data_IF_419008767035
#
_entry.id   IF_419008767035
#
_cell.length_a   1.000
_cell.length_b   1.000
_cell.length_c   1.000
_cell.angle_alpha   90.00
_cell.angle_beta   90.00
_cell.angle_gamma   90.00
#
_symmetry.space_group_name_H-M   'P 1'
#
loop_
_entity.id
_entity.type
_entity.pdbx_description
1 polymer ?
#
# COMPACT_ATOMS: atom_id res chain seq x y z
N UNK A 1 -16.93 -3.95 12.01
CA UNK A 1 -16.38 -2.41 12.59
C UNK A 1 -15.46 -2.46 11.47
N UNK A 2 -15.37 -0.43 11.07
CA UNK A 2 -14.47 -0.28 10.35
C UNK A 2 -13.49 0.80 10.88
N UNK A 3 -12.37 0.84 10.92
CA UNK A 3 -11.43 1.30 11.63
C UNK A 3 -10.56 1.83 10.76
N UNK A 4 -10.38 2.90 10.95
CA UNK A 4 -9.96 3.88 9.68
C UNK A 4 -8.97 4.86 10.50
N UNK A 5 -7.74 4.97 11.03
CA UNK A 5 -7.21 5.56 12.29
C UNK A 5 -5.54 5.66 12.33
N UNK A 6 -4.85 4.55 11.96
CA UNK A 6 -3.40 4.54 11.53
C UNK A 6 -3.07 3.72 11.01
N UNK A 7 -1.82 3.40 10.03
CA UNK A 7 -0.73 2.77 9.50
C UNK A 7 -0.28 1.70 10.03
N UNK A 8 -0.42 1.62 11.47
CA UNK A 8 1.07 0.87 12.09
C UNK A 8 -0.31 -0.51 12.62
N UNK A 9 0.58 -1.54 12.24
CA UNK A 9 -0.49 -2.28 12.84
C UNK A 9 -0.31 -2.61 14.63
N UNK A 10 0.45 -2.26 15.40
CA UNK A 10 0.83 -2.01 16.42
C UNK A 10 -0.13 -1.19 17.48
N UNK A 11 -0.78 0.37 16.62
CA UNK A 11 -1.38 1.25 17.00
C UNK A 11 -2.74 0.74 17.11
N UNK A 12 -3.01 -0.50 16.11
CA UNK A 12 -4.89 -0.64 15.61
C UNK A 12 -4.89 -2.08 15.99
N UNK A 13 -4.00 -2.77 16.67
CA UNK A 13 -4.50 -3.88 17.29
C UNK A 13 -5.00 -4.40 18.40
N UNK A 14 -5.05 -3.34 19.04
CA UNK A 14 -6.53 -3.25 20.30
C UNK A 14 -7.42 -3.28 19.90
N UNK A 15 -7.48 -1.71 19.23
CA UNK A 15 -9.32 -1.69 18.29
C UNK A 15 -9.58 -2.96 17.80
N UNK A 16 -8.56 -3.64 16.70
CA UNK A 16 -9.08 -4.67 15.94
C UNK A 16 -9.93 -5.94 17.13
N UNK A 17 -8.67 -6.25 18.66
CA UNK A 17 -9.08 -6.57 19.05
C UNK A 17 -10.39 -6.55 19.85
N UNK A 18 -10.51 -5.16 20.51
CA UNK A 18 -11.84 -5.00 20.91
C UNK A 18 -13.12 -5.33 19.72
N UNK A 19 -13.18 -4.86 18.45
CA UNK A 19 -14.05 -5.37 17.71
C UNK A 19 -14.47 -6.69 17.53
N UNK A 20 -13.37 -7.51 17.38
CA UNK A 20 -13.24 -9.31 17.58
C UNK A 20 -13.87 -9.85 18.97
N UNK A 21 -13.69 -9.07 20.13
CA UNK A 21 -14.47 -9.04 21.36
C UNK A 21 -16.24 -8.70 21.13
N UNK A 22 -16.54 -7.92 20.71
CA UNK A 22 -17.51 -7.37 20.38
C UNK A 22 -18.07 -8.36 19.38
N UNK A 23 -18.05 -8.92 18.66
CA UNK A 23 -18.28 -10.38 17.48
C UNK A 23 -18.25 -9.37 16.29
N UNK A 24 -17.70 -8.70 16.28
CA UNK A 24 -17.90 -8.25 14.63
C UNK A 24 -16.67 -8.61 13.51
N UNK A 25 -17.14 -8.75 12.67
CA UNK A 25 -16.20 -9.14 11.58
C UNK A 25 -15.21 -7.29 11.26
N UNK A 26 -14.09 -7.27 10.94
CA UNK A 26 -13.00 -6.22 10.75
C UNK A 26 -12.91 -5.57 9.44
N UNK A 27 -13.07 -4.83 9.08
CA UNK A 27 -12.05 -3.98 8.05
C UNK A 27 -10.99 -2.42 8.72
N UNK A 28 -9.48 -2.78 8.14
CA UNK A 28 -9.25 -1.74 8.99
C UNK A 28 -8.13 -1.21 7.30
N UNK A 29 -7.90 0.29 7.44
CA UNK A 29 -7.69 0.64 6.29
C UNK A 29 -5.74 0.92 6.44
N UNK A 30 -5.46 0.63 8.11
CA UNK A 30 -4.01 -0.13 8.01
C UNK A 30 -3.12 -0.30 7.35
N UNK A 31 -2.24 0.09 6.72
CA UNK A 31 -1.71 -0.50 5.24
C UNK A 31 -0.57 -1.74 6.22
N UNK A 32 -0.17 -1.76 7.29
CA UNK A 32 0.46 -2.82 7.81
C UNK A 32 -0.33 -4.41 8.14
N UNK A 33 -1.43 -3.82 8.42
CA UNK A 33 -2.44 -4.12 8.71
C UNK A 33 -3.49 -5.60 7.50
N UNK A 34 -2.74 -5.09 5.87
CA UNK A 34 -2.99 -6.26 4.28
C UNK A 34 -2.38 -7.20 4.36
N UNK A 35 -0.70 -7.31 5.25
CA UNK A 35 -0.55 -8.55 5.25
C UNK A 35 0.49 -8.61 6.68
N UNK A 36 -0.33 -8.32 7.82
CA UNK A 36 0.34 -8.16 9.46
C UNK A 36 1.63 -9.01 9.64
N UNK A 37 1.42 -10.01 9.50
CA UNK A 37 2.76 -11.79 9.34
C UNK A 37 3.85 -10.68 8.89
N UNK A 38 4.01 -10.32 7.71
CA UNK A 38 5.24 -9.18 7.77
C UNK A 38 5.96 -8.17 8.67
N UNK A 39 5.26 -7.81 9.62
CA UNK A 39 5.62 -6.65 10.98
C UNK A 39 5.62 -7.31 12.36
N UNK A 40 4.35 -8.83 12.23
CA UNK A 40 4.77 -8.49 13.73
C UNK A 40 3.80 -10.32 13.48
N UNK A 41 4.49 -11.25 13.45
CA UNK A 41 3.83 -12.51 13.30
C UNK A 41 3.17 -12.95 14.69
N UNK A 42 3.45 -12.63 16.14
CA UNK A 42 2.88 -13.16 17.01
C UNK A 42 1.57 -12.08 17.45
N UNK A 43 1.72 -10.66 17.13
CA UNK A 43 0.36 -10.12 17.23
C UNK A 43 -0.66 -10.44 16.14
N UNK A 44 -0.48 -11.11 14.53
CA UNK A 44 -1.11 -11.12 13.75
C UNK A 44 -1.58 -12.69 13.98
N UNK A 45 -0.34 -13.51 14.36
CA UNK A 45 -0.99 -14.74 15.01
C UNK A 45 -2.63 -14.71 16.37
N UNK A 46 -2.06 -13.74 17.02
CA UNK A 46 -3.10 -14.03 17.91
C UNK A 46 -4.27 -13.51 17.70
N UNK A 47 -4.27 -11.91 16.64
CA UNK A 47 -5.28 -11.58 16.50
C UNK A 47 -6.74 -13.23 15.46
N UNK A 48 -5.37 -13.39 14.08
CA UNK A 48 -6.70 -14.56 14.02
C UNK A 48 -6.63 -15.17 14.30
N UNK A 49 -5.80 -16.22 15.08
CA UNK A 49 -6.68 -17.16 16.24
C UNK A 49 -7.87 -16.71 17.67
N UNK A 50 -7.75 -15.79 18.02
CA UNK A 50 -9.18 -15.19 18.18
C UNK A 50 -10.30 -14.55 17.57
N UNK A 51 -10.32 -14.04 15.87
CA UNK A 51 -11.14 -13.64 15.10
C UNK A 51 -11.63 -15.58 15.19
N UNK A 52 -10.77 -16.53 14.81
CA UNK A 52 -11.29 -17.62 14.66
C UNK A 52 -12.09 -18.22 15.40
N UNK A 53 -11.90 -18.03 16.68
CA UNK A 53 -12.13 -18.54 18.31
C UNK A 53 -13.91 -17.74 18.21
N UNK A 54 -14.10 -16.48 18.17
CA UNK A 54 -14.52 -15.79 17.63
C UNK A 54 -16.11 -15.77 16.17
N UNK A 55 -15.58 -16.58 15.50
CA UNK A 55 -16.50 -16.80 13.92
C UNK A 55 -16.42 -15.76 13.59
N UNK A 56 -15.43 -14.83 13.44
CA UNK A 56 -15.16 -13.71 13.07
C UNK A 56 -14.17 -13.32 11.66
N UNK A 57 -14.22 -12.31 10.85
CA UNK A 57 -13.20 -12.19 9.75
C UNK A 57 -12.44 -10.91 10.07
N UNK A 58 -11.25 -11.30 9.72
CA UNK A 58 -10.32 -9.51 9.96
C UNK A 58 -9.76 -8.89 8.45
N UNK A 59 -10.23 -8.16 7.84
CA UNK A 59 -9.61 -7.70 6.36
C UNK A 59 -8.97 -6.50 6.89
N UNK A 60 -7.29 -6.23 6.28
CA UNK A 60 -6.64 -4.61 5.97
C UNK A 60 -7.00 -4.76 4.36
N UNK A 61 -7.55 -3.49 4.49
CA UNK A 61 -7.75 -3.29 2.35
C UNK A 61 -8.01 -1.78 2.25
N UNK A 62 -7.38 -1.38 1.29
CA UNK A 62 -7.66 -0.11 1.09
C UNK A 62 -6.98 0.22 -0.64
N UNK A 63 -7.26 1.06 -0.81
CA UNK A 63 -6.04 1.24 -2.36
C UNK A 63 -4.92 0.70 -2.69
N UNK A 64 -3.98 1.37 -2.40
CA UNK A 64 -2.72 0.40 -1.66
C UNK A 64 -1.90 0.51 -0.19
N UNK A 65 -1.96 -0.53 0.42
CA UNK A 65 -2.04 -1.63 0.35
C UNK A 65 -3.82 -2.75 0.06
N UNK A 66 -3.98 -3.24 -1.07
CA UNK A 66 -5.33 -4.20 -1.38
C UNK A 66 -6.24 -3.77 -2.47
N UNK A 67 -5.57 -3.29 -3.36
CA UNK A 67 -6.35 -3.14 -4.56
C UNK A 67 -4.95 -3.20 -5.57
N UNK A 68 -4.49 -1.65 -6.00
CA UNK A 68 -3.71 -1.37 -6.82
C UNK A 68 -1.98 -2.37 -6.98
N UNK A 69 -1.66 -2.77 -5.95
CA UNK A 69 -0.22 -3.59 -5.98
C UNK A 69 -0.78 -4.76 -5.48
N UNK A 70 -2.04 -5.73 -5.51
CA UNK A 70 -2.29 -6.54 -4.82
C UNK A 70 -3.39 -7.59 -5.49
N UNK A 71 -4.57 -6.89 -5.28
CA UNK A 71 -5.87 -7.35 -6.17
C UNK A 71 -5.91 -7.48 -7.52
N UNK A 72 -6.10 -6.36 -8.03
CA UNK A 72 -5.56 -6.11 -9.31
C UNK A 72 -4.38 -6.58 -10.20
N UNK A 73 -2.90 -6.75 -9.01
CA UNK A 73 -1.77 -7.43 -10.14
C UNK A 73 -2.37 -8.93 -9.99
N UNK A 74 -2.93 -9.31 -8.99
CA UNK A 74 -3.49 -10.89 -9.02
C UNK A 74 -4.13 -10.87 -10.22
N UNK A 75 -5.19 -10.07 -10.16
CA UNK A 75 -6.57 -10.86 -11.33
C UNK A 75 -5.62 -10.50 -12.90
N UNK A 76 -4.92 -9.51 -13.42
CA UNK A 76 -4.09 -8.99 -14.16
C UNK A 76 -2.80 -10.50 -14.69
N UNK A 77 -2.74 -11.00 -13.58
CA UNK A 77 -1.45 -12.32 -13.30
C UNK A 77 -2.39 -13.19 -14.17
N UNK A 78 -4.03 -13.64 -13.74
CA UNK A 78 -4.60 -14.62 -14.37
C UNK A 78 -4.40 -15.09 -15.98
N UNK A 79 -4.05 -14.07 -17.20
CA UNK A 79 -3.94 -14.21 -18.42
C UNK A 79 -2.72 -14.71 -18.76
N UNK A 80 -2.06 -15.32 -18.19
CA UNK A 80 -0.09 -15.24 -17.84
C UNK A 80 -0.46 -16.95 -17.20
N UNK A 81 0.58 -17.83 -18.49
CA UNK A 81 0.78 -19.09 -17.61
C UNK A 81 1.94 -19.23 -16.40
N UNK A 82 2.71 -17.98 -16.43
CA UNK A 82 3.75 -18.03 -15.81
C UNK A 82 4.05 -16.62 -15.36
N UNK A 83 4.44 -16.11 -14.17
CA UNK A 83 4.73 -14.92 -14.20
C UNK A 83 6.27 -14.90 -13.67
N UNK A 84 7.10 -14.55 -14.66
CA UNK A 84 8.89 -14.54 -14.45
C UNK A 84 9.49 -13.52 -13.72
N UNK A 85 8.82 -11.91 -13.70
CA UNK A 85 8.58 -10.78 -13.19
C UNK A 85 7.44 -9.93 -13.24
N UNK A 86 7.50 -8.94 -12.05
CA UNK A 86 6.51 -7.87 -11.99
C UNK A 86 7.23 -6.66 -11.66
N UNK A 87 6.40 -5.29 -12.27
CA UNK A 87 7.15 -4.34 -12.19
C UNK A 87 5.71 -3.23 -12.12
N UNK A 88 4.96 -2.74 -11.06
CA UNK A 88 3.94 -2.17 -10.48
C UNK A 88 4.29 -0.77 -10.29
N UNK A 89 4.02 0.59 -10.84
CA UNK A 89 4.30 1.73 -10.96
C UNK A 89 2.71 2.28 -10.66
N UNK A 90 3.13 3.07 -9.50
CA UNK A 90 2.06 4.09 -9.31
C UNK A 90 3.01 5.85 -9.35
N UNK A 91 1.93 6.55 -10.14
CA UNK A 91 2.11 8.13 -9.91
C UNK A 91 1.51 8.91 -9.52
N UNK A 92 1.13 9.69 -8.43
CA UNK A 92 0.09 10.40 -7.79
C UNK A 92 0.05 11.91 -7.40
N UNK A 93 -0.30 12.71 -7.55
CA UNK A 93 -0.59 13.95 -7.25
C UNK A 93 -1.17 14.21 -5.77
N UNK A 94 0.08 14.79 -4.90
CA UNK A 94 0.18 14.59 -3.61
C UNK A 94 -0.42 15.90 -2.92
N UNK A 95 -0.89 16.83 -3.97
CA UNK A 95 -1.39 18.28 -3.80
C UNK A 95 -2.58 18.41 -2.73
N UNK A 96 -3.37 17.47 -2.81
CA UNK A 96 -4.65 17.61 -2.14
C UNK A 96 -4.88 16.68 -0.86
N UNK A 97 -3.73 16.27 -0.17
CA UNK A 97 -3.39 15.21 0.88
C UNK A 97 -3.33 16.22 2.32
N UNK A 98 -3.88 15.71 3.26
CA UNK A 98 -3.49 16.86 4.39
C UNK A 98 -2.14 16.63 4.89
N UNK A 99 -1.69 17.87 5.51
CA UNK A 99 -0.54 18.39 5.49
C UNK A 99 0.42 16.91 6.33
N UNK A 100 -0.52 17.06 7.88
CA UNK A 100 0.20 16.12 8.56
C UNK A 100 0.58 14.43 7.60
N UNK A 101 0.10 14.33 6.86
CA UNK A 101 0.22 13.21 5.86
C UNK A 101 1.47 13.70 5.09
N UNK A 102 1.15 14.48 4.38
CA UNK A 102 2.24 15.04 3.49
C UNK A 102 3.49 15.27 3.99
N UNK A 103 3.30 16.02 5.30
CA UNK A 103 4.91 15.94 6.67
C UNK A 103 5.52 14.23 6.49
N UNK A 104 4.58 13.76 6.98
CA UNK A 104 5.11 11.96 7.29
C UNK A 104 5.34 11.59 6.13
N UNK A 105 4.81 11.76 4.73
CA UNK A 105 5.47 10.96 3.63
C UNK A 105 6.53 11.58 3.40
N UNK A 106 6.70 12.75 3.75
CA UNK A 106 8.44 13.17 3.47
C UNK A 106 7.96 14.69 2.51
N UNK A 107 7.12 15.40 2.49
CA UNK A 107 7.13 16.48 2.05
C UNK A 107 7.12 17.90 2.95
N UNK A 108 7.67 18.75 2.60
CA UNK A 108 8.06 20.37 3.10
C UNK A 108 9.37 19.68 4.35
N UNK A 109 10.32 19.68 3.37
CA UNK A 109 11.87 19.20 4.93
C UNK A 109 12.83 19.52 3.97
N UNK A 110 13.84 20.31 4.67
CA UNK A 110 15.06 20.25 4.20
C UNK A 110 15.65 18.89 4.37
N UNK A 111 17.02 19.19 2.81
CA UNK A 111 17.62 17.67 3.07
C UNK A 111 18.10 17.34 3.93
N UNK A 112 18.32 18.07 4.92
CA UNK A 112 19.29 17.35 6.09
C UNK A 112 18.06 16.93 7.38
N UNK A 113 16.56 17.73 7.21
CA UNK A 113 15.16 16.74 8.28
C UNK A 113 14.84 16.03 7.51
N UNK A 114 15.00 15.55 6.40
CA UNK A 114 14.33 14.55 5.27
C UNK A 114 14.85 13.41 5.80
N UNK A 115 16.97 13.55 5.89
CA UNK A 115 17.95 12.34 5.79
C UNK A 115 17.56 11.88 7.45
N UNK A 116 17.19 12.64 8.26
CA UNK A 116 17.26 12.35 9.94
C UNK A 116 16.08 11.84 10.26
N UNK A 117 14.63 12.85 9.40
CA UNK A 117 13.54 11.65 9.49
C UNK A 117 13.17 10.54 8.73
N UNK A 118 14.09 10.17 7.75
CA UNK A 118 14.37 8.95 7.21
C UNK A 118 15.11 7.26 8.36
N UNK A 119 15.84 8.03 9.08
CA UNK A 119 16.69 7.25 9.83
C UNK A 119 15.46 7.16 11.09
N UNK A 120 14.92 8.05 11.56
CA UNK A 120 14.71 7.72 12.64
C UNK A 120 12.98 7.39 12.60
N UNK A 121 12.27 6.77 11.61
CA UNK A 121 10.94 6.85 11.38
C UNK A 121 10.20 7.56 11.31
N UNK A 122 10.42 8.87 11.27
CA UNK A 122 9.13 10.10 11.19
C UNK A 122 8.82 10.13 9.75
N UNK A 123 9.77 10.21 9.04
CA UNK A 123 9.55 10.18 7.19
C UNK A 123 9.69 9.12 6.69
N UNK A 124 8.42 8.24 6.71
CA UNK A 124 8.08 7.08 6.40
C UNK A 124 8.28 6.64 5.01
N UNK A 125 7.72 7.74 4.03
CA UNK A 125 7.19 7.62 2.46
C UNK A 125 6.14 7.12 2.42
N UNK A 126 5.86 6.05 1.59
CA UNK A 126 4.60 5.42 1.94
C UNK A 126 4.87 4.00 2.54
N UNK A 127 3.55 3.41 3.34
CA UNK A 127 3.75 2.50 3.80
C UNK A 127 2.99 1.15 3.20
N UNK A 128 3.46 0.04 2.82
CA UNK A 128 2.68 -1.51 2.78
C UNK A 128 3.01 -2.06 1.65
N UNK A 129 4.04 -1.21 0.37
CA UNK A 129 4.85 -2.39 -0.33
C UNK A 129 5.23 -3.43 -0.25
N UNK A 130 6.15 -4.35 1.13
CA UNK A 130 6.25 -5.35 1.82
C UNK A 130 4.76 -6.19 1.58
N UNK A 131 3.53 -5.68 2.07
CA UNK A 131 2.87 -6.54 2.48
C UNK A 131 2.04 -6.37 1.12
N UNK A 132 2.15 -5.90 0.44
CA UNK A 132 1.34 -5.87 -1.05
C UNK A 132 2.42 -6.88 -1.79
N UNK A 133 3.78 -7.11 -1.65
CA UNK A 133 4.52 -7.68 -2.29
C UNK A 133 4.29 -9.21 -1.54
N UNK A 134 4.13 -9.55 -0.64
CA UNK A 134 3.69 -10.93 0.25
C UNK A 134 2.94 -11.35 0.00
N UNK A 135 1.12 -10.87 -0.40
CA UNK A 135 0.03 -10.72 -0.53
C UNK A 135 -0.08 -11.67 -1.99
N UNK A 136 0.67 -10.84 -3.14
CA UNK A 136 1.17 -11.71 -4.44
C UNK A 136 2.12 -12.62 -4.56
N UNK A 137 3.22 -12.92 -3.74
CA UNK A 137 3.91 -13.58 -3.61
C UNK A 137 3.15 -15.05 -3.11
N UNK A 138 2.53 -14.94 -2.08
CA UNK A 138 2.21 -16.06 -1.65
C UNK A 138 0.71 -16.62 -2.18
N UNK A 139 0.18 -15.85 -3.27
CA UNK A 139 -1.23 -16.27 -3.91
C UNK A 139 -0.57 -16.57 -4.91
N UNK A 140 0.57 -16.80 -5.59
CA UNK A 140 1.60 -17.42 -6.94
C UNK A 140 2.06 -18.08 -6.49
N UNK A 141 2.54 -18.49 -5.16
CA UNK A 141 3.56 -19.65 -4.58
C UNK A 141 5.14 -18.99 -4.50
N UNK A 142 5.49 -18.15 -4.17
CA UNK A 142 6.45 -17.24 -4.61
C UNK A 142 7.11 -17.03 -3.19
N UNK A 143 8.26 -17.41 -2.71
CA UNK A 143 9.19 -17.24 -1.43
C UNK A 143 9.90 -15.93 -2.28
N UNK A 144 9.48 -15.13 -0.98
CA UNK A 144 10.44 -13.49 -1.32
C UNK A 144 11.62 -14.04 -0.75
N UNK A 145 13.00 -13.75 -1.06
CA UNK A 145 13.95 -14.25 0.04
C UNK A 145 14.72 -12.90 1.04
N UNK A 146 14.20 -11.50 0.36
CA UNK A 146 13.92 -10.55 1.00
C UNK A 146 13.54 -9.05 0.10
N UNK A 147 13.49 -8.30 0.82
CA UNK A 147 12.75 -6.91 -0.15
C UNK A 147 13.75 -5.58 0.50
N UNK A 148 14.35 -5.36 -0.72
CA UNK A 148 15.11 -3.96 -0.85
C UNK A 148 14.46 -3.00 -0.88
N UNK A 149 14.83 -1.67 -0.43
CA UNK A 149 14.08 -0.39 -0.37
C UNK A 149 14.80 0.77 -0.59
N UNK A 150 13.93 2.14 -1.52
CA UNK A 150 15.00 3.24 -1.25
C UNK A 150 13.89 4.29 -1.68
N UNK A 151 14.19 5.64 -0.71
CA UNK A 151 13.06 6.32 -0.76
C UNK A 151 14.24 7.56 -1.46
N UNK A 152 13.60 8.82 -2.78
CA UNK A 152 14.86 9.37 -3.28
C UNK A 152 13.90 10.71 -2.99
N UNK A 153 14.72 11.72 -2.19
CA UNK A 153 13.66 13.40 -1.83
C UNK A 153 13.92 13.75 -3.31
N UNK A 154 12.69 14.52 -3.57
CA UNK A 154 12.31 15.49 -5.00
C UNK A 154 12.36 16.60 -4.24
N UNK A 155 13.53 17.76 -4.63
CA UNK A 155 13.31 19.05 -4.14
C UNK A 155 12.80 19.98 -5.12
N UNK A 156 12.18 21.15 -4.47
CA UNK A 156 11.15 22.21 -5.35
C UNK A 156 12.50 23.07 -5.30
N UNK A 157 12.42 23.86 -6.97
CA UNK A 157 13.37 24.75 -7.45
C UNK A 157 12.54 26.49 -7.36
N UNK A 158 11.42 26.15 -6.94
CA UNK A 158 10.52 27.82 -6.40
C UNK A 158 9.17 27.10 -5.38
N UNK A 159 8.78 28.08 -4.71
CA UNK A 159 7.73 28.09 -4.10
C UNK A 159 6.16 27.13 -4.54
N UNK A 160 5.82 26.07 -4.14
CA UNK A 160 4.24 25.38 -4.93
C UNK A 160 3.56 25.51 -3.32
N UNK A 161 2.23 25.44 -3.78
CA UNK A 161 1.45 25.42 -3.35
C UNK A 161 0.56 24.11 -3.16
N UNK A 162 0.55 23.33 -2.69
CA UNK A 162 -0.76 22.21 -2.01
C UNK A 162 -1.57 22.99 -1.44
N UNK A 163 -2.95 22.00 -1.06
CA UNK A 163 -4.18 22.67 -0.92
C UNK A 163 -4.23 22.49 0.61
N UNK A 164 -3.15 21.90 1.46
CA UNK A 164 -2.98 21.97 2.66
C UNK A 164 -1.50 22.66 3.27
N UNK A 165 -0.56 22.87 2.27
CA UNK A 165 0.21 23.92 3.01
C UNK A 165 1.44 24.09 1.86
N UNK A 166 2.37 24.69 1.88
CA UNK A 166 3.15 25.68 0.99
C UNK A 166 4.79 24.88 1.21
N UNK A 167 5.35 24.26 -0.08
CA UNK A 167 6.52 24.07 0.10
C UNK A 167 7.45 25.28 -0.23
N UNK A 168 8.93 25.16 0.30
CA UNK A 168 9.71 26.91 -0.20
C UNK A 168 10.75 25.97 -0.50
N UNK A 169 11.56 26.95 -1.56
CA UNK A 169 12.55 26.19 -2.61
C UNK A 169 13.45 25.60 -1.68
N UNK A 170 14.01 24.48 -2.01
CA UNK A 170 14.83 23.53 -1.17
C UNK A 170 14.47 22.86 -0.45
N UNK A 171 12.97 22.77 -0.05
CA UNK A 171 12.17 21.79 0.74
C UNK A 171 12.28 20.46 -0.10
N UNK A 172 11.80 19.68 0.14
CA UNK A 172 11.05 18.45 -0.33
C UNK A 172 9.86 18.61 -1.14
N UNK A 173 9.48 18.73 -2.31
CA UNK A 173 8.09 18.33 -3.21
C UNK A 173 7.27 17.23 -3.26
N UNK A 174 8.11 16.00 -3.14
CA UNK A 174 7.51 14.80 -3.27
C UNK A 174 9.13 13.73 -3.59
N UNK A 175 8.71 12.60 -4.02
CA UNK A 175 9.63 12.03 -3.19
C UNK A 175 9.44 10.69 -4.65
N UNK A 176 10.57 9.82 -5.19
CA UNK A 176 10.25 8.48 -5.72
C UNK A 176 10.58 7.34 -4.94
N UNK A 177 9.77 6.42 -4.77
CA UNK A 177 10.20 5.33 -3.59
C UNK A 177 10.08 3.81 -4.29
N UNK A 178 11.09 3.00 -4.04
CA UNK A 178 11.42 1.88 -4.62
C UNK A 178 11.36 0.97 -3.86
N UNK A 179 10.90 -0.47 -3.89
CA UNK A 179 10.67 -1.57 -3.63
C UNK A 179 10.77 -2.92 -4.55
N UNK A 180 12.12 -3.65 -4.18
CA UNK A 180 12.39 -4.67 -4.89
C UNK A 180 12.48 -5.76 -4.32
N UNK A 181 11.27 -6.89 -4.27
CA UNK A 181 11.14 -8.20 -3.81
C UNK A 181 12.01 -9.01 -4.41
N UNK A 182 13.18 -10.04 -3.82
CA UNK A 182 14.14 -10.76 -4.20
C UNK A 182 13.97 -12.24 -4.03
N UNK A 183 14.09 -13.26 -5.42
CA UNK A 183 13.77 -14.39 -5.34
C UNK A 183 15.16 -15.31 -6.16
N UNK A 184 15.33 -16.09 -5.48
CA UNK A 184 16.47 -16.84 -5.94
C UNK A 184 17.70 -15.79 -6.34
N UNK A 185 18.14 -14.69 -6.01
CA UNK A 185 19.02 -13.44 -6.28
C UNK A 185 18.50 -12.55 -7.00
N UNK A 186 17.31 -12.37 -7.61
CA UNK A 186 17.27 -11.99 -9.33
C UNK A 186 15.85 -10.90 -8.44
N UNK A 187 15.45 -9.52 -9.28
CA UNK A 187 15.00 -9.14 -8.81
C UNK A 187 12.94 -9.59 -9.71
N UNK A 188 12.40 -10.45 -8.63
CA UNK A 188 10.60 -10.62 -8.74
C UNK A 188 9.85 -9.69 -9.13
N UNK A 189 9.95 -8.69 -8.37
CA UNK A 189 8.51 -7.87 -7.98
C UNK A 189 9.27 -6.45 -7.50
N UNK A 190 8.98 -5.94 -9.33
CA UNK A 190 9.47 -4.08 -8.15
C UNK A 190 7.94 -3.26 -8.38
N UNK A 191 7.98 -2.62 -7.12
CA UNK A 191 6.91 -1.51 -6.71
C UNK A 191 7.84 0.23 -7.05
N UNK A 192 6.95 0.73 -8.32
CA UNK A 192 7.62 2.03 -8.08
C UNK A 192 6.42 3.08 -7.74
N UNK A 193 6.59 3.91 -7.01
CA UNK A 193 6.10 5.39 -6.67
C UNK A 193 6.43 6.61 -6.39
N UNK A 194 6.14 7.11 -7.13
CA UNK A 194 6.11 8.43 -7.64
C UNK A 194 5.28 9.38 -6.74
N UNK A 195 5.46 10.24 -5.95
CA UNK A 195 4.54 11.30 -5.26
C UNK A 195 4.81 12.31 -5.49
N UNK A 196 4.32 13.69 -5.91
CA UNK A 196 4.61 15.01 -6.19
C UNK A 196 3.47 15.80 -5.78
N UNK A 197 3.63 17.06 -5.33
CA UNK A 197 2.83 18.35 -4.90
C UNK A 197 2.38 19.01 -6.03
N UNK A 198 2.80 18.45 -7.46
CA UNK A 198 3.18 19.34 -8.67
C UNK A 198 3.18 18.46 -9.89
N UNK A 199 2.80 17.41 -10.19
CA UNK A 199 3.12 16.32 -11.48
C UNK A 199 3.77 16.73 -12.98
N UNK A 200 3.15 18.29 -13.38
CA UNK A 200 3.32 18.69 -14.44
C UNK A 200 4.55 19.38 -14.36
N UNK A 201 5.19 19.30 -13.25
CA UNK A 201 6.92 19.96 -12.82
C UNK A 201 7.70 19.14 -12.88
N UNK A 202 6.98 17.51 -13.36
CA UNK A 202 7.94 16.29 -12.95
C UNK A 202 7.89 15.87 -14.80
N UNK A 203 7.04 16.51 -15.75
CA UNK A 203 6.90 15.85 -16.85
C UNK A 203 5.59 14.52 -17.10
N UNK A 204 4.82 14.60 -15.66
CA UNK A 204 4.44 13.50 -15.27
C UNK A 204 2.75 13.94 -15.53
N UNK A 205 1.97 12.83 -15.45
CA UNK A 205 0.12 12.83 -14.93
C UNK A 205 -0.03 11.61 -14.08
N UNK A 206 -0.99 11.84 -13.63
CA UNK A 206 -1.29 10.32 -12.25
C UNK A 206 -1.40 8.83 -13.40
N UNK A 207 -0.89 8.08 -12.94
CA UNK A 207 -1.09 6.71 -13.24
C UNK A 207 -1.08 5.62 -12.40
N UNK A 208 -1.57 4.52 -12.97
CA UNK A 208 -1.25 3.38 -12.52
C UNK A 208 -0.58 2.43 -13.23
N UNK A 209 0.11 1.36 -13.22
CA UNK A 209 0.86 0.37 -14.62
C UNK A 209 1.37 -0.73 -13.58
N UNK A 210 0.71 -1.99 -14.42
CA UNK A 210 1.36 -3.36 -14.11
C UNK A 210 1.96 -3.61 -15.26
N UNK A 211 3.20 -3.61 -15.07
CA UNK A 211 3.95 -5.13 -16.36
C UNK A 211 4.28 -6.21 -15.90
N UNK A 212 3.82 -7.13 -16.80
CA UNK A 212 3.58 -8.32 -16.40
C UNK A 212 4.60 -8.94 -17.21
N UNK A 213 5.94 -9.62 -16.66
CA UNK A 213 7.16 -10.25 -17.58
C UNK A 213 6.78 -12.01 -17.60
N UNK A 214 6.61 -11.96 -18.71
CA UNK A 214 6.17 -13.54 -18.92
C UNK A 214 6.57 -14.39 -19.85
N UNK A 215 6.16 -15.47 -21.09
CA UNK A 215 6.79 -15.42 -22.41
C UNK A 215 6.23 -14.05 -23.27
N UNK A 216 5.53 -13.79 -22.76
CA UNK A 216 5.40 -12.48 -23.64
C UNK A 216 4.82 -11.56 -22.57
N UNK A 217 5.14 -10.21 -22.94
CA UNK A 217 5.41 -9.32 -21.71
C UNK A 217 3.84 -8.20 -22.29
N UNK A 218 3.19 -8.22 -20.94
CA UNK A 218 1.83 -7.65 -20.89
C UNK A 218 1.91 -5.85 -19.70
N UNK A 219 1.04 -5.22 -20.57
CA UNK A 219 1.30 -4.24 -19.78
C UNK A 219 -0.25 -3.24 -19.91
N UNK A 220 -0.54 -3.26 -18.29
CA UNK A 220 -2.15 -2.55 -18.09
C UNK A 220 -1.31 -1.39 -17.37
N UNK A 221 -2.49 -0.10 -18.04
CA UNK A 221 -2.63 0.86 -17.77
C UNK A 221 -4.02 1.96 -17.30
N UNK A 222 -3.74 2.18 -16.14
CA UNK A 222 -5.25 3.29 -15.74
C UNK A 222 -4.87 4.38 -15.87
N UNK A 223 -5.21 5.27 -16.45
CA UNK A 223 -5.39 6.74 -16.69
C UNK A 223 -6.75 7.55 -17.12
N UNK A 224 -6.79 8.63 -16.15
CA UNK A 224 -6.26 9.38 -15.24
C UNK A 224 -6.15 8.16 -13.99
N UNK A 225 -4.47 7.87 -13.52
CA UNK A 225 -4.18 7.26 -12.22
C UNK A 225 -5.49 7.52 -11.30
N UNK A 226 -5.88 6.17 -10.64
CA UNK A 226 -6.80 5.74 -9.34
C UNK A 226 -6.89 7.00 -8.48
N UNK A 227 -7.49 7.72 -7.93
CA UNK A 227 -7.75 8.90 -7.20
C UNK A 227 -7.84 7.62 -5.42
N UNK A 228 -6.84 8.63 -4.85
CA UNK A 228 -6.27 7.35 -3.37
C UNK A 228 -7.72 7.30 -2.51
N UNK A 229 -7.75 9.01 -2.18
CA UNK A 229 -8.83 8.54 -1.45
C UNK A 229 -10.19 8.04 -1.64
N UNK A 230 -10.56 8.61 -3.06
CA UNK A 230 -11.90 7.81 -3.51
C UNK A 230 -12.01 6.37 -3.83
N UNK A 231 -10.68 6.18 -3.95
CA UNK A 231 -10.28 4.49 -4.49
C UNK A 231 -10.51 4.26 -2.83
N UNK A 232 -9.60 4.06 -2.02
CA UNK A 232 -9.59 3.44 -0.59
C UNK A 232 -10.53 3.23 0.08
N UNK A 233 -11.58 4.39 0.18
CA UNK A 233 -13.31 4.65 0.40
C UNK A 233 -13.76 3.47 -0.38
N UNK A 234 -13.71 3.31 -1.49
CA UNK A 234 -14.98 2.43 -2.41
C UNK A 234 -13.80 0.93 -1.90
N UNK A 235 -12.97 0.38 -2.05
CA UNK A 235 -12.12 -0.80 -1.64
C UNK A 235 -13.01 -1.03 -0.24
N UNK A 236 -13.03 -0.08 0.77
CA UNK A 236 -12.98 -0.54 1.87
C UNK A 236 -15.07 -0.85 1.96
N UNK A 237 -15.60 0.46 1.52
CA UNK A 237 -17.37 -0.23 1.10
C UNK A 237 -17.45 -1.33 0.39
N UNK A 238 -17.00 -1.73 -0.79
CA UNK A 238 -16.98 -2.78 -1.73
C UNK A 238 -16.66 -4.18 -0.78
N UNK A 239 -15.78 -3.69 0.21
CA UNK A 239 -15.64 -5.18 1.14
C UNK A 239 -16.25 -5.75 1.84
N UNK A 240 -17.28 -4.87 2.57
CA UNK A 240 -18.02 -5.48 3.82
C UNK A 240 -18.77 -6.52 3.73
N UNK A 241 -19.69 -7.06 2.28
CA UNK A 241 -20.42 -8.21 1.83
C UNK A 241 -19.24 -9.42 1.81
N UNK A 242 -17.89 -9.35 1.49
CA UNK A 242 -16.86 -9.74 1.25
C UNK A 242 -16.29 -10.75 2.37
N UNK A 243 -16.17 -9.78 3.48
CA UNK A 243 -15.84 -9.99 4.51
C UNK A 243 -16.62 -10.34 5.44
N UNK A 244 -17.82 -10.03 5.47
CA UNK A 244 -18.82 -11.04 6.32
C UNK A 244 -19.22 -12.02 5.40
N UNK A 245 -18.91 -12.56 4.38
CA UNK A 245 -19.42 -13.80 3.62
C UNK A 245 -17.83 -14.63 4.15
N UNK A 246 -16.73 -14.08 4.71
CA UNK A 246 -14.88 -14.76 4.39
C UNK A 246 -15.27 -15.73 5.68
N UNK A 247 -14.51 -16.41 5.50
CA UNK A 247 -13.73 -17.75 6.68
C UNK A 247 -13.26 -17.00 7.99
N UNK A 248 -13.90 -16.88 9.14
CA UNK A 248 -13.19 -16.54 10.02
C UNK A 248 -11.84 -16.78 10.44
N UNK A 249 -11.22 -15.37 10.72
CA UNK A 249 -9.70 -15.47 11.11
C UNK A 249 -9.30 -14.06 10.06
N UNK A 250 -7.66 -13.60 10.07
CA UNK A 250 -7.44 -12.98 9.25
C UNK A 250 -7.28 -13.21 7.52
N UNK A 251 -8.12 -12.46 6.79
CA UNK A 251 -8.17 -12.97 5.51
C UNK A 251 -7.68 -11.82 4.97
N UNK A 252 -7.06 -11.90 3.76
CA UNK A 252 -6.07 -10.93 2.69
C UNK A 252 -6.87 -10.82 1.37
N UNK A 253 -6.73 -10.33 0.57
CA UNK A 253 -7.43 -9.60 -0.66
C UNK A 253 -7.49 -10.77 -1.71
N UNK A 254 -6.40 -11.44 -1.66
CA UNK A 254 -5.99 -12.88 -2.55
C UNK A 254 -7.05 -13.51 -2.10
N UNK A 255 -7.43 -13.83 -0.55
CA UNK A 255 -8.27 -15.17 -0.28
C UNK A 255 -9.87 -14.63 -0.56
N UNK A 256 -10.60 -13.73 -1.09
CA UNK A 256 -11.63 -13.14 -1.38
C UNK A 256 -12.10 -12.54 -2.91
N UNK A 257 -13.04 -12.91 -3.14
CA UNK A 257 -13.67 -12.00 -4.49
C UNK A 257 -13.23 -11.07 -5.03
N UNK A 258 -13.52 -10.50 -6.10
CA UNK A 258 -12.96 -9.09 -6.45
C UNK A 258 -14.09 -8.37 -5.48
N UNK A 259 -13.84 -6.94 -5.39
CA UNK A 259 -14.29 -6.12 -4.55
C UNK A 259 -15.47 -5.64 -5.95
N UNK A 260 -16.33 -5.17 -5.35
CA UNK A 260 -17.24 -4.35 -6.24
C UNK A 260 -18.45 -3.59 -6.09
N UNK A 261 -18.84 -2.78 -6.11
CA UNK A 261 -20.25 -1.50 -5.60
C UNK A 261 -21.25 -2.38 -5.61
#
# INVERSE_FOLDING_TARGET
MVIATTSFLSAVAEDIREAIEAGSNVITTAEEAAYPWANDADVADRLDARARERGVSILGAGLNPGFAFDALVLTACGVVPEVKSLLVERVVDLSGFGEAVLRRIGVAHLADSFTRGRRDGTVTGHIGFPQSMRVVAGALGVEIERIDSSVEPIFAKHLLAARFLTVHMGETAGFRQRYVAIKDGLPWFEALFTGHVSLPLLGEEPRDSITIRAQETLRFSVTPGINPQLGSASIVANSIRRVVAAPPGWVTVADLPPAFP
#
